data_IF_158944941212
#
_entry.id   IF_158944941212
#
_cell.length_a   1.000
_cell.length_b   1.000
_cell.length_c   1.000
_cell.angle_alpha   90.00
_cell.angle_beta   90.00
_cell.angle_gamma   90.00
#
_symmetry.space_group_name_H-M   'P 1'
#
loop_
_entity.id
_entity.type
_entity.pdbx_description
1 polymer ?
#
# COMPACT_ATOMS: atom_id res chain seq x y z
N UNK A 1 15.55 -2.23 -4.30
CA UNK A 1 16.25 -3.38 -3.28
C UNK A 1 16.39 -4.98 -3.79
N UNK A 2 17.19 -5.49 -3.47
CA UNK A 2 16.81 -6.87 -4.15
C UNK A 2 15.87 -7.66 -3.12
N UNK A 3 14.63 -8.36 -3.63
CA UNK A 3 13.64 -9.28 -2.87
C UNK A 3 13.87 -10.41 -3.85
N UNK A 4 13.27 -11.70 -3.34
CA UNK A 4 12.94 -12.97 -4.11
C UNK A 4 11.33 -12.92 -4.38
N UNK A 5 11.10 -13.54 -5.37
CA UNK A 5 9.53 -14.41 -5.32
C UNK A 5 10.06 -15.99 -6.24
N UNK A 6 9.38 -16.53 -5.33
CA UNK A 6 9.45 -18.19 -5.61
C UNK A 6 10.89 -18.55 -6.05
N UNK A 7 11.43 -17.85 -5.36
CA UNK A 7 13.30 -17.85 -5.23
C UNK A 7 13.68 -17.68 -6.29
N UNK A 8 13.12 -16.81 -7.15
CA UNK A 8 14.03 -15.42 -8.12
C UNK A 8 13.89 -14.80 -8.05
N UNK A 9 14.98 -14.09 -7.85
CA UNK A 9 15.63 -12.53 -7.34
C UNK A 9 15.07 -11.64 -8.39
N UNK A 10 14.23 -10.57 -7.70
CA UNK A 10 13.95 -9.56 -8.38
C UNK A 10 14.63 -8.05 -7.71
N UNK A 11 14.41 -7.18 -8.33
CA UNK A 11 14.78 -5.58 -8.16
C UNK A 11 13.82 -5.25 -7.83
N UNK A 12 13.70 -4.17 -6.86
CA UNK A 12 12.96 -2.23 -6.94
C UNK A 12 13.86 -1.26 -7.90
N UNK A 13 12.80 -0.65 -8.37
CA UNK A 13 13.45 0.83 -9.14
C UNK A 13 14.16 1.53 -7.78
N UNK A 14 14.18 1.12 -6.60
CA UNK A 14 15.38 2.04 -5.76
C UNK A 14 15.34 1.80 -4.49
N UNK A 15 16.10 2.52 -3.38
CA UNK A 15 16.01 1.61 -2.19
C UNK A 15 14.82 2.54 -1.67
N UNK A 16 14.09 2.30 -0.32
CA UNK A 16 13.37 2.53 0.67
C UNK A 16 13.99 3.16 1.41
N UNK A 17 13.53 4.86 2.07
CA UNK A 17 13.76 5.46 2.87
C UNK A 17 14.08 4.82 4.39
N UNK A 18 15.29 5.40 4.40
CA UNK A 18 15.48 4.31 6.54
C UNK A 18 14.42 5.35 7.19
N UNK A 19 14.71 4.61 8.64
CA UNK A 19 13.78 4.96 10.08
C UNK A 19 14.73 6.38 9.95
N UNK A 20 13.67 7.56 10.18
CA UNK A 20 13.82 9.37 10.39
C UNK A 20 14.29 9.87 9.15
N UNK A 21 14.42 9.11 8.20
CA UNK A 21 14.22 9.67 6.82
C UNK A 21 13.54 10.25 6.30
N UNK A 22 13.43 10.95 5.55
CA UNK A 22 12.22 11.88 4.60
C UNK A 22 11.32 11.21 3.53
N UNK A 23 10.22 11.22 4.10
CA UNK A 23 9.44 9.94 3.45
C UNK A 23 8.85 11.14 2.02
N UNK A 24 9.07 9.91 0.85
CA UNK A 24 8.56 11.17 -0.19
C UNK A 24 7.20 11.53 -0.58
N UNK A 25 7.41 12.24 -1.24
CA UNK A 25 6.14 12.43 -1.77
C UNK A 25 5.57 12.02 -3.15
N UNK A 26 4.31 11.73 -3.09
CA UNK A 26 3.61 11.03 -4.10
C UNK A 26 2.30 11.22 -4.18
N UNK A 27 1.52 10.49 -4.91
CA UNK A 27 -0.18 10.59 -5.39
C UNK A 27 -0.59 8.94 -5.81
N UNK A 28 -1.73 8.79 -5.00
CA UNK A 28 -2.64 7.69 -5.40
C UNK A 28 -3.83 8.07 -5.47
N UNK A 29 -4.34 7.14 -6.17
CA UNK A 29 -5.88 7.28 -5.86
C UNK A 29 -6.95 6.63 -5.14
N UNK A 30 -7.70 7.10 -4.41
CA UNK A 30 -8.92 6.54 -3.54
C UNK A 30 -9.68 5.61 -3.56
N UNK A 31 -10.93 4.96 -3.40
CA UNK A 31 -12.11 4.24 -3.93
C UNK A 31 -13.36 5.50 -4.77
N UNK A 32 -13.08 6.74 -4.90
CA UNK A 32 -13.42 7.32 -5.80
C UNK A 32 -13.16 7.81 -7.10
N UNK A 33 -11.60 7.23 -7.06
CA UNK A 33 -10.85 7.86 -8.06
C UNK A 33 -10.43 9.20 -8.73
N UNK A 34 -10.34 9.78 -7.19
CA UNK A 34 -10.06 10.94 -7.10
C UNK A 34 -8.14 10.64 -6.16
N UNK A 35 -7.07 11.37 -7.06
CA UNK A 35 -5.81 12.03 -6.79
C UNK A 35 -5.50 12.55 -4.98
N UNK A 36 -4.88 11.52 -4.40
CA UNK A 36 -4.53 12.18 -3.27
C UNK A 36 -3.12 11.74 -2.85
N UNK A 37 -2.79 13.19 -2.21
CA UNK A 37 -1.11 13.15 -2.48
C UNK A 37 -0.39 12.87 -0.94
N UNK A 38 0.46 12.86 -0.76
CA UNK A 38 1.54 12.50 0.53
C UNK A 38 0.69 13.05 1.88
N UNK A 39 0.45 14.60 1.21
CA UNK A 39 0.50 15.83 2.02
C UNK A 39 -0.77 15.40 2.66
N UNK A 40 -1.94 14.58 1.76
CA UNK A 40 -3.04 14.74 2.31
C UNK A 40 -3.50 13.73 3.70
N UNK A 41 -2.58 12.56 3.33
CA UNK A 41 -2.70 11.43 4.25
C UNK A 41 -1.78 11.42 5.48
N UNK A 42 -1.09 11.90 5.16
CA UNK A 42 0.05 12.43 6.43
C UNK A 42 0.06 13.39 7.56
N UNK A 43 -1.51 13.79 7.82
CA UNK A 43 -2.13 14.55 8.60
C UNK A 43 -1.53 14.46 9.91
N UNK A 44 -1.73 12.79 10.06
CA UNK A 44 -1.94 12.45 11.38
C UNK A 44 -0.70 11.15 11.64
N UNK A 45 -0.17 10.52 12.85
CA UNK A 45 0.23 9.11 12.59
C UNK A 45 -0.85 8.06 11.51
N UNK A 46 0.15 7.75 11.10
CA UNK A 46 -0.15 6.69 9.84
C UNK A 46 0.63 5.66 9.12
N UNK A 47 -0.25 4.94 9.14
CA UNK A 47 0.17 3.35 9.29
C UNK A 47 -0.19 2.96 7.46
N UNK A 48 0.68 2.40 6.84
CA UNK A 48 0.51 2.15 5.76
C UNK A 48 1.15 0.87 4.92
N UNK A 49 -0.02 -0.13 4.85
CA UNK A 49 0.62 -1.46 4.39
C UNK A 49 0.66 -1.77 2.70
N UNK A 50 1.83 -1.72 2.40
CA UNK A 50 1.70 -2.25 0.87
C UNK A 50 1.59 -3.67 0.81
N UNK A 51 0.91 -3.93 -0.46
CA UNK A 51 0.74 -5.67 -0.78
C UNK A 51 0.95 -5.62 -2.06
N UNK A 52 1.49 -6.03 -2.76
CA UNK A 52 1.65 -6.38 -4.03
C UNK A 52 0.16 -6.63 -5.23
N UNK A 53 -0.54 -7.45 -4.44
CA UNK A 53 -2.06 -7.84 -5.32
C UNK A 53 -2.73 -8.10 -4.14
N UNK A 54 -4.03 -7.31 -4.15
CA UNK A 54 -4.82 -7.80 -2.71
C UNK A 54 -5.47 -9.11 -2.86
N UNK A 55 -6.01 -9.51 -4.48
CA UNK A 55 -6.68 -10.62 -4.55
C UNK A 55 -5.57 -12.04 -4.32
N UNK A 56 -4.80 -11.87 -3.91
CA UNK A 56 -3.68 -12.65 -3.46
C UNK A 56 -3.84 -13.28 -2.17
N UNK A 57 -3.71 -14.97 -2.24
CA UNK A 57 -4.22 -15.52 -0.61
C UNK A 57 -3.31 -15.05 0.48
N UNK A 58 -2.52 -14.77 0.25
CA UNK A 58 -1.41 -14.33 1.13
C UNK A 58 -1.49 -12.46 1.64
N UNK A 59 -1.78 -11.69 0.46
CA UNK A 59 -1.99 -10.25 0.62
C UNK A 59 -3.27 -10.02 1.63
N UNK A 60 -4.50 -10.99 1.00
CA UNK A 60 -5.40 -10.70 1.50
C UNK A 60 -5.81 -11.41 2.96
N UNK A 61 -4.76 -12.00 3.11
CA UNK A 61 -4.90 -12.36 4.97
C UNK A 61 -4.50 -11.33 5.73
N UNK A 62 -2.97 -10.97 5.04
CA UNK A 62 -2.17 -9.46 5.75
C UNK A 62 -3.13 -8.44 5.98
N UNK A 63 -3.81 -8.06 4.98
CA UNK A 63 -4.40 -7.21 4.67
C UNK A 63 -5.99 -7.09 6.06
N UNK A 64 -6.64 -8.37 5.78
CA UNK A 64 -7.81 -8.65 6.33
C UNK A 64 -7.45 -8.63 8.28
N UNK A 65 -6.19 -8.91 8.77
CA UNK A 65 -5.38 -8.92 10.15
C UNK A 65 -5.39 -7.37 10.50
N UNK A 66 -5.22 -6.54 9.79
CA UNK A 66 -4.90 -5.49 9.84
C UNK A 66 -6.32 -4.62 10.09
N UNK A 67 -7.27 -4.96 9.20
CA UNK A 67 -8.73 -4.46 9.27
C UNK A 67 -9.31 -5.11 10.80
N UNK A 68 -8.66 -6.04 11.03
CA UNK A 68 -9.65 -6.28 12.66
C UNK A 68 -8.67 -5.58 13.66
N UNK A 69 -7.85 -5.14 13.40
CA UNK A 69 -7.07 -4.29 14.65
C UNK A 69 -7.33 -3.23 14.40
N UNK A 70 -7.79 -2.41 13.19
CA UNK A 70 -8.00 -0.99 12.87
C UNK A 70 -8.60 0.27 13.83
N UNK A 71 -9.85 -0.62 14.54
CA UNK A 71 -10.60 -0.32 15.35
C UNK A 71 -10.14 -0.23 16.57
N UNK A 72 -9.11 -0.79 17.19
CA UNK A 72 -8.41 -0.33 18.78
C UNK A 72 -7.76 1.05 18.07
N UNK A 73 -7.28 1.90 17.06
CA UNK A 73 -6.61 2.79 17.66
C UNK A 73 -7.36 3.75 16.51
N UNK A 74 -7.65 4.79 16.86
CA UNK A 74 -8.84 5.83 16.50
C UNK A 74 -7.80 7.04 16.10
N UNK A 75 -6.91 7.35 17.01
CA UNK A 75 -5.68 8.07 16.44
C UNK A 75 -4.67 8.01 15.39
N UNK A 76 -5.18 6.30 14.89
CA UNK A 76 -4.18 6.19 13.66
C UNK A 76 -4.41 6.68 12.34
N UNK A 77 -4.12 7.11 11.25
CA UNK A 77 -4.59 6.60 9.74
C UNK A 77 -4.52 5.46 9.22
N UNK A 78 -4.79 4.73 8.53
CA UNK A 78 -4.47 3.04 8.09
C UNK A 78 -5.07 3.34 6.98
N UNK A 79 -3.80 2.72 5.74
CA UNK A 79 -4.31 2.98 5.03
C UNK A 79 -3.85 1.25 3.93
N UNK A 80 -4.26 0.65 3.38
CA UNK A 80 -3.46 -0.54 2.31
C UNK A 80 -3.43 0.40 1.10
N UNK A 81 -2.16 0.20 0.72
CA UNK A 81 -1.79 0.48 -1.14
C UNK A 81 -1.00 -0.40 -1.92
N UNK A 82 -1.54 -0.98 -3.21
CA UNK A 82 -1.55 -1.80 -4.26
C UNK A 82 -1.37 -1.40 -5.24
N UNK A 83 -0.92 -2.15 -6.58
CA UNK A 83 -0.99 -1.59 -7.95
C UNK A 83 -2.70 -2.02 -8.65
N UNK A 84 -3.36 -2.78 -8.00
CA UNK A 84 -4.72 -2.87 -7.80
C UNK A 84 -6.00 -1.99 -8.40
N UNK A 85 -6.62 -2.10 -9.63
CA UNK A 85 -7.57 -0.87 -9.55
C UNK A 85 -8.34 -0.76 -8.46
N UNK A 86 -8.98 0.60 -8.48
CA UNK A 86 -10.04 0.93 -7.82
C UNK A 86 -11.10 -0.20 -7.83
N UNK A 87 -11.40 -0.70 -8.95
CA UNK A 87 -12.38 -2.00 -8.96
C UNK A 87 -12.14 -2.98 -8.01
N UNK A 88 -11.25 -3.65 -7.86
CA UNK A 88 -10.42 -4.52 -7.41
C UNK A 88 -10.17 -4.59 -5.92
N UNK A 89 -9.94 -3.36 -5.78
CA UNK A 89 -9.95 -2.89 -4.49
C UNK A 89 -11.16 -2.80 -3.73
N UNK A 90 -12.48 -2.19 -4.33
CA UNK A 90 -13.82 -2.27 -3.86
C UNK A 90 -14.33 -3.49 -3.87
N UNK A 91 -14.27 -4.20 -4.98
CA UNK A 91 -14.92 -5.87 -5.01
C UNK A 91 -14.34 -6.67 -3.24
N UNK A 92 -12.75 -6.17 -3.24
CA UNK A 92 -12.13 -7.28 -1.70
C UNK A 92 -12.65 -6.46 -1.22
N UNK A 93 -12.89 -5.28 -0.31
CA UNK A 93 -13.12 -4.33 0.54
C UNK A 93 -14.62 -5.32 0.86
N UNK A 94 -15.67 -5.14 -0.13
CA UNK A 94 -17.30 -5.38 -0.39
C UNK A 94 -17.42 -7.46 0.37
N UNK A 95 -16.28 -8.06 -0.18
CA UNK A 95 -16.11 -9.39 0.41
C UNK A 95 -15.83 -9.48 1.72
N UNK A 96 -14.07 -8.97 2.40
CA UNK A 96 -13.74 -9.01 3.46
C UNK A 96 -14.31 -8.20 4.70
N UNK A 97 -15.30 -7.15 4.29
CA UNK A 97 -16.46 -6.44 5.30
C UNK A 97 -15.46 -5.37 6.03
N UNK A 98 -14.38 -4.61 5.49
CA UNK A 98 -13.42 -3.95 5.32
C UNK A 98 -14.34 -2.80 5.68
N UNK A 99 -14.32 -1.62 6.65
CA UNK A 99 -15.32 -0.79 6.89
C UNK A 99 -14.39 0.64 7.64
N UNK A 100 -12.85 0.37 8.36
CA UNK A 100 -12.37 1.67 8.53
C UNK A 100 -11.00 1.88 7.84
N UNK A 101 -10.41 0.88 7.49
CA UNK A 101 -9.27 1.02 6.61
C UNK A 101 -9.49 1.47 5.22
N UNK A 102 -8.72 2.11 5.10
CA UNK A 102 -8.67 3.21 3.03
C UNK A 102 -7.92 1.67 2.41
N UNK A 103 -8.35 1.16 1.54
CA UNK A 103 -7.52 1.12 0.14
C UNK A 103 -7.33 1.85 -0.86
N UNK A 104 -6.10 2.25 -1.30
CA UNK A 104 -5.71 3.30 -1.90
C UNK A 104 -4.75 2.67 -3.29
N UNK A 105 -5.08 3.05 -4.53
CA UNK A 105 -4.95 2.63 -5.66
C UNK A 105 -3.43 2.85 -6.19
N UNK A 106 -2.05 2.59 -6.23
CA UNK A 106 -1.38 2.95 -6.86
C UNK A 106 -0.97 2.11 -8.48
N UNK A 107 -2.04 1.97 -9.13
CA UNK A 107 -2.21 1.75 -10.72
C UNK A 107 -1.71 2.99 -11.56
N UNK A 108 -0.30 3.89 -11.29
CA UNK A 108 -0.24 5.19 -11.62
C UNK A 108 1.69 4.52 -11.08
N UNK A 109 2.10 3.96 -10.19
CA UNK A 109 3.05 3.39 -9.92
C UNK A 109 3.89 4.56 -9.27
N UNK A 110 3.23 5.88 -8.67
CA UNK A 110 3.89 7.16 -8.45
C UNK A 110 4.31 6.89 -7.15
N UNK A 111 3.44 6.30 -5.93
CA UNK A 111 4.00 6.02 -4.46
C UNK A 111 5.19 4.80 -4.72
N UNK A 112 4.91 3.40 -5.28
CA UNK A 112 6.18 2.68 -5.83
C UNK A 112 7.14 3.09 -6.47
N UNK A 113 7.38 4.10 -7.21
CA UNK A 113 8.48 4.31 -7.63
C UNK A 113 8.99 5.52 -6.67
N UNK A 114 8.37 6.46 -5.85
CA UNK A 114 8.88 7.67 -5.42
C UNK A 114 9.84 6.67 -3.88
N UNK A 115 8.69 5.86 -3.63
CA UNK A 115 9.23 5.42 -2.19
C UNK A 115 10.58 3.54 -2.25
N UNK A 116 10.71 3.83 -4.13
CA UNK A 116 12.08 2.51 -4.30
C UNK A 116 11.10 1.35 -4.00
N UNK A 117 9.72 1.16 -4.34
CA UNK A 117 9.41 0.01 -4.19
C UNK A 117 8.70 -0.83 -5.07
N UNK A 118 8.87 -0.13 -6.15
CA UNK A 118 8.33 -0.79 -7.36
C UNK A 118 9.13 -1.66 -8.58
N UNK A 119 8.70 -2.91 -8.81
CA UNK A 119 9.22 -3.78 -9.04
C UNK A 119 8.38 -3.96 -10.67
N UNK A 120 9.73 -3.69 -11.38
CA UNK A 120 9.12 -3.41 -12.95
C UNK A 120 9.46 -4.34 -13.50
N UNK A 121 9.40 -5.72 -13.65
CA UNK A 121 9.21 -7.22 -14.09
C UNK A 121 7.75 -7.64 -13.97
N UNK A 122 6.83 -7.15 -12.90
CA UNK A 122 5.60 -7.66 -12.61
C UNK A 122 4.99 -6.24 -12.48
N UNK A 123 5.27 -4.77 -12.64
CA UNK A 123 4.16 -3.73 -12.45
C UNK A 123 3.88 -4.18 -10.84
N UNK A 124 4.40 -4.61 -10.11
CA UNK A 124 3.69 -4.43 -8.16
C UNK A 124 4.57 -3.60 -7.63
N UNK A 125 4.06 -3.42 -6.43
CA UNK A 125 5.19 -2.46 -5.12
C UNK A 125 5.53 -3.49 -4.12
N UNK A 126 6.62 -3.54 -3.92
CA UNK A 126 7.43 -4.90 -3.25
C UNK A 126 7.02 -4.30 -1.59
N UNK A 127 6.26 -5.81 -1.21
CA UNK A 127 5.33 -5.92 0.18
C UNK A 127 6.04 -4.98 1.31
N UNK A 128 5.60 -4.09 2.17
CA UNK A 128 6.50 -3.17 2.93
C UNK A 128 4.87 -2.75 4.00
N UNK A 129 5.70 -2.18 5.20
CA UNK A 129 4.74 -1.66 6.28
C UNK A 129 5.67 -0.21 6.85
N UNK A 130 4.30 0.77 6.93
CA UNK A 130 5.05 2.25 6.85
C UNK A 130 4.29 2.86 8.22
N UNK A 131 5.17 3.27 9.19
CA UNK A 131 4.41 3.88 10.50
C UNK A 131 5.30 5.10 10.14
N UNK A 132 4.35 6.48 10.12
CA UNK A 132 4.65 7.47 9.27
C UNK A 132 3.95 8.87 10.69
#
# INVERSE_FOLDING_TARGET
MKITRHDEPLSTNGTPVDVNGVFPEFTVQNAKGENVSSSDLLKKVTFISVVPDINTRVCSISTKKFNQDVDKYSNIAFYTVSTNTIEEQANWCAAEGVKNMQLLSDKAFDFGKNAGLYVADNDTDARSVWVL
#
